data_IF_582592901806
#
_entry.id   IF_582592901806
#
_cell.length_a   1.000
_cell.length_b   1.000
_cell.length_c   1.000
_cell.angle_alpha   90.00
_cell.angle_beta   90.00
_cell.angle_gamma   90.00
#
_symmetry.space_group_name_H-M   'P 1'
#
loop_
_entity.id
_entity.type
_entity.pdbx_description
1 polymer ?
#
# COMPACT_ATOMS: atom_id res chain seq x y z
N UNK A 1 -14.88 -14.55 -7.73
CA UNK A 1 -14.16 -13.65 -9.07
C UNK A 1 -12.74 -13.44 -9.01
N UNK A 2 -12.10 -13.20 -8.26
CA UNK A 2 -10.81 -13.22 -8.63
C UNK A 2 -9.50 -13.89 -9.52
N UNK A 3 -10.19 -15.57 -9.62
CA UNK A 3 -9.39 -16.50 -9.99
C UNK A 3 -9.18 -16.29 -11.24
N UNK A 4 -10.63 -16.70 -11.85
CA UNK A 4 -11.26 -16.09 -12.98
C UNK A 4 -10.89 -15.04 -14.17
N UNK A 5 -10.85 -13.66 -13.26
CA UNK A 5 -9.81 -12.63 -14.01
C UNK A 5 -8.27 -12.76 -14.22
N UNK A 6 -7.76 -13.37 -13.17
CA UNK A 6 -6.44 -13.58 -13.64
C UNK A 6 -6.52 -14.92 -14.55
N UNK A 7 -6.89 -15.78 -14.79
CA UNK A 7 -6.91 -16.54 -15.98
C UNK A 7 -7.46 -15.81 -17.26
N UNK A 8 -8.30 -14.57 -17.34
CA UNK A 8 -8.20 -13.83 -18.38
C UNK A 8 -7.58 -13.18 -19.12
N UNK A 9 -7.06 -12.40 -17.42
CA UNK A 9 -5.10 -11.59 -17.95
C UNK A 9 -3.90 -12.39 -18.36
N UNK A 10 -4.33 -14.22 -18.03
CA UNK A 10 -2.96 -14.44 -18.49
C UNK A 10 -1.79 -14.56 -17.13
N UNK A 11 -2.32 -14.06 -16.14
CA UNK A 11 -1.61 -14.41 -14.87
C UNK A 11 -1.49 -15.76 -14.42
N UNK A 12 -2.70 -16.79 -14.42
CA UNK A 12 -2.77 -17.95 -13.98
C UNK A 12 -3.07 -18.82 -15.28
N UNK A 13 -2.54 -19.54 -15.56
CA UNK A 13 -2.50 -20.69 -16.90
C UNK A 13 -3.37 -21.97 -15.92
N UNK A 14 -4.79 -21.93 -15.55
CA UNK A 14 -5.21 -23.38 -15.41
C UNK A 14 -5.21 -24.27 -16.16
N UNK A 15 -4.30 -24.99 -16.36
CA UNK A 15 -4.39 -26.62 -16.95
C UNK A 15 -5.74 -27.33 -17.08
N UNK A 16 -6.68 -27.03 -17.33
CA UNK A 16 -8.39 -27.18 -16.67
C UNK A 16 -8.37 -28.70 -16.37
N UNK A 17 -8.17 -29.21 -14.93
CA UNK A 17 -8.27 -29.84 -14.31
C UNK A 17 -9.87 -29.74 -13.61
N UNK A 18 -10.97 -29.76 -14.46
CA UNK A 18 -11.88 -29.88 -13.75
C UNK A 18 -12.83 -30.92 -13.57
N UNK A 19 -12.46 -31.53 -12.26
CA UNK A 19 -13.43 -33.07 -11.74
C UNK A 19 -14.70 -33.12 -10.89
N UNK A 20 -15.98 -33.45 -11.69
CA UNK A 20 -16.98 -33.86 -11.29
C UNK A 20 -17.22 -31.81 -11.08
N UNK A 21 -17.39 -31.13 -11.96
CA UNK A 21 -17.42 -29.70 -12.53
C UNK A 21 -16.73 -28.69 -10.94
N UNK A 22 -15.94 -29.24 -10.09
CA UNK A 22 -14.31 -28.39 -9.30
C UNK A 22 -13.43 -27.90 -10.02
N UNK A 23 -13.20 -26.84 -9.67
CA UNK A 23 -11.64 -26.27 -10.10
C UNK A 23 -10.69 -27.24 -8.94
N UNK A 24 -9.85 -28.39 -9.45
CA UNK A 24 -8.65 -28.40 -9.42
C UNK A 24 -7.16 -27.50 -9.44
N UNK A 25 -6.89 -27.20 -8.45
CA UNK A 25 -5.48 -26.24 -8.26
C UNK A 25 -4.22 -27.68 -7.98
N UNK A 26 -3.40 -27.06 -8.69
CA UNK A 26 -2.20 -27.97 -8.38
C UNK A 26 -1.68 -27.36 -7.10
N UNK A 27 -0.38 -27.41 -7.05
CA UNK A 27 0.67 -26.99 -6.19
C UNK A 27 1.30 -25.51 -6.50
N UNK A 28 1.55 -25.77 -7.36
CA UNK A 28 2.14 -24.46 -8.64
C UNK A 28 0.98 -23.63 -8.62
N UNK A 29 -0.28 -24.02 -8.70
CA UNK A 29 -0.90 -22.78 -9.13
C UNK A 29 -1.24 -22.12 -7.60
N UNK A 30 -0.91 -22.71 -6.69
CA UNK A 30 -1.66 -22.12 -4.74
C UNK A 30 0.02 -21.04 -4.99
N UNK A 31 1.18 -21.66 -5.45
CA UNK A 31 2.71 -21.04 -5.07
C UNK A 31 2.26 -19.65 -5.75
N UNK A 32 2.13 -20.13 -6.90
CA UNK A 32 1.67 -19.02 -7.88
C UNK A 32 0.61 -17.57 -7.97
N UNK A 33 -0.19 -18.25 -7.23
CA UNK A 33 -1.34 -17.21 -5.96
C UNK A 33 -0.63 -16.23 -4.99
N UNK A 34 -0.25 -17.09 -4.54
CA UNK A 34 0.67 -16.20 -3.39
C UNK A 34 1.75 -15.49 -3.54
N UNK A 35 2.53 -15.84 -4.88
CA UNK A 35 3.32 -14.82 -5.56
C UNK A 35 2.28 -13.60 -5.74
N UNK A 36 1.18 -13.81 -6.52
CA UNK A 36 0.70 -12.63 -6.87
C UNK A 36 0.10 -11.79 -5.68
N UNK A 37 -0.27 -12.79 -4.81
CA UNK A 37 -0.94 -11.46 -3.58
C UNK A 37 0.58 -10.92 -2.99
N UNK A 38 1.42 -11.45 -2.89
CA UNK A 38 2.84 -10.37 -2.62
C UNK A 38 3.11 -9.55 -3.23
N UNK A 39 3.12 -9.66 -4.55
CA UNK A 39 3.29 -8.77 -5.31
C UNK A 39 2.14 -7.47 -5.17
N UNK A 40 1.06 -7.62 -5.14
CA UNK A 40 0.00 -6.70 -4.83
C UNK A 40 0.09 -6.33 -3.39
N UNK A 41 0.39 -6.54 -2.53
CA UNK A 41 0.89 -6.19 -0.93
C UNK A 41 2.11 -5.19 -1.44
N UNK A 42 3.17 -5.11 -2.10
CA UNK A 42 4.44 -4.28 -2.42
C UNK A 42 3.79 -3.25 -3.22
N UNK A 43 2.35 -3.04 -3.65
CA UNK A 43 1.69 -2.15 -4.38
C UNK A 43 2.04 -2.53 -6.08
N UNK A 44 2.45 -3.81 -6.55
CA UNK A 44 2.63 -3.49 -8.23
C UNK A 44 0.89 -3.59 -8.50
N UNK A 45 1.01 -3.40 -9.62
CA UNK A 45 -0.65 -3.83 -10.49
C UNK A 45 -0.43 -5.07 -11.54
N UNK A 46 -1.76 -4.97 -11.29
CA UNK A 46 -1.91 -6.05 -12.44
C UNK A 46 -1.52 -6.46 -13.77
N UNK A 47 -1.07 -4.81 -14.46
CA UNK A 47 -0.70 -4.66 -15.37
C UNK A 47 0.97 -5.02 -15.83
N UNK A 48 1.47 -4.58 -14.71
CA UNK A 48 2.88 -4.95 -14.36
C UNK A 48 2.97 -6.66 -14.43
N UNK A 49 2.38 -7.16 -13.43
CA UNK A 49 2.56 -8.38 -13.12
C UNK A 49 2.49 -9.29 -14.90
N UNK A 50 1.02 -9.06 -15.27
CA UNK A 50 1.18 -9.31 -16.81
C UNK A 50 2.86 -9.31 -17.91
N UNK A 51 2.79 -8.23 -17.78
CA UNK A 51 4.26 -7.81 -18.57
C UNK A 51 5.21 -8.83 -18.19
N UNK A 52 5.67 -8.86 -16.83
CA UNK A 52 6.65 -10.10 -15.93
C UNK A 52 6.31 -11.03 -16.50
N UNK A 53 5.19 -11.62 -16.81
CA UNK A 53 5.36 -12.83 -16.73
C UNK A 53 4.76 -13.69 -18.20
N UNK A 54 4.42 -12.16 -18.92
CA UNK A 54 5.06 -12.51 -20.54
C UNK A 54 6.38 -12.58 -20.61
N UNK A 55 7.23 -11.77 -20.18
CA UNK A 55 8.70 -11.84 -20.49
C UNK A 55 9.03 -13.65 -19.73
N UNK A 56 8.70 -13.92 -18.75
CA UNK A 56 8.93 -14.97 -17.86
C UNK A 56 8.45 -16.29 -18.96
N UNK A 57 7.48 -16.44 -19.99
CA UNK A 57 6.93 -17.06 -21.04
C UNK A 57 7.92 -17.14 -22.08
N UNK A 58 8.37 -16.11 -22.23
CA UNK A 58 9.23 -16.43 -23.94
C UNK A 58 10.54 -16.59 -23.13
N UNK A 59 11.24 -16.16 -21.86
CA UNK A 59 12.90 -16.41 -22.00
C UNK A 59 12.51 -17.60 -20.94
N UNK A 60 11.41 -18.59 -20.58
CA UNK A 60 11.24 -19.71 -19.13
C UNK A 60 12.77 -19.20 -18.31
N UNK A 61 13.48 -18.18 -17.96
CA UNK A 61 14.27 -18.02 -17.01
C UNK A 61 13.88 -16.59 -16.68
N UNK A 62 14.56 -16.57 -15.26
CA UNK A 62 14.51 -15.54 -14.55
C UNK A 62 15.82 -14.26 -14.81
N UNK A 63 16.26 -14.53 -15.44
CA UNK A 63 17.38 -13.75 -15.48
C UNK A 63 17.01 -11.99 -16.32
N UNK A 64 15.78 -12.42 -16.89
CA UNK A 64 15.01 -10.72 -17.37
C UNK A 64 14.39 -10.27 -16.15
N UNK A 65 13.76 -11.10 -15.63
CA UNK A 65 12.49 -10.81 -14.97
C UNK A 65 13.00 -10.01 -13.78
N UNK A 66 14.05 -10.72 -13.02
CA UNK A 66 14.65 -10.29 -11.53
C UNK A 66 15.15 -8.86 -11.51
N UNK A 67 15.96 -8.29 -12.49
CA UNK A 67 16.18 -6.77 -13.01
C UNK A 67 15.05 -5.55 -12.91
N UNK A 68 14.59 -6.13 -13.50
CA UNK A 68 12.81 -5.24 -14.06
C UNK A 68 12.13 -4.89 -12.74
N UNK A 69 11.79 -6.27 -11.85
CA UNK A 69 11.03 -6.42 -10.74
C UNK A 69 11.77 -5.68 -9.95
N UNK A 70 13.31 -5.69 -9.70
CA UNK A 70 14.00 -4.80 -8.79
C UNK A 70 13.77 -3.18 -9.24
N UNK A 71 13.81 -2.61 -9.89
CA UNK A 71 13.67 -1.37 -11.19
C UNK A 71 12.50 -0.89 -10.06
N UNK A 72 11.27 -1.83 -10.73
CA UNK A 72 9.71 -1.30 -10.02
C UNK A 72 9.80 -1.06 -8.65
N UNK A 73 10.21 -2.19 -7.79
CA UNK A 73 10.48 -1.99 -6.34
C UNK A 73 11.18 -0.84 -5.89
N UNK A 74 12.32 -0.68 -6.52
CA UNK A 74 12.98 0.66 -6.33
C UNK A 74 12.28 1.94 -6.34
N UNK A 75 11.35 1.76 -7.58
CA UNK A 75 11.16 3.19 -7.82
C UNK A 75 9.95 3.15 -7.20
N UNK A 76 9.02 1.89 -6.67
CA UNK A 76 7.99 2.13 -5.72
C UNK A 76 8.24 2.80 -3.99
N UNK A 77 9.17 2.45 -3.88
CA UNK A 77 10.33 2.55 -2.63
C UNK A 77 10.61 4.30 -2.48
N UNK A 78 11.17 4.68 -3.49
CA UNK A 78 11.18 5.91 -3.98
C UNK A 78 10.13 7.21 -3.68
N UNK A 79 8.80 6.46 -4.20
CA UNK A 79 8.24 7.38 -4.10
C UNK A 79 7.01 7.07 -2.78
N UNK A 80 7.02 6.05 -1.74
CA UNK A 80 6.84 5.75 -0.80
C UNK A 80 7.69 6.62 -0.18
N UNK A 81 9.35 6.41 0.22
CA UNK A 81 9.67 7.66 1.00
C UNK A 81 9.55 9.11 0.55
N UNK A 82 9.23 9.71 -1.20
CA UNK A 82 8.30 10.77 -0.97
C UNK A 82 7.66 11.37 -0.35
N UNK A 83 6.60 10.23 -0.24
CA UNK A 83 5.05 10.65 -0.10
C UNK A 83 5.24 10.42 2.01
N UNK A 84 5.90 10.04 2.61
CA UNK A 84 6.28 9.90 3.93
C UNK A 84 7.13 11.13 3.75
N UNK A 85 7.90 12.16 3.03
CA UNK A 85 8.45 13.23 3.38
C UNK A 85 7.80 14.46 3.59
N UNK A 86 6.54 14.25 2.41
CA UNK A 86 5.41 15.18 2.12
C UNK A 86 4.57 15.01 3.34
N UNK A 87 4.31 13.91 4.20
CA UNK A 87 3.16 13.66 5.35
C UNK A 87 3.91 14.19 6.39
N UNK A 88 5.28 14.23 6.38
CA UNK A 88 6.10 14.69 7.80
C UNK A 88 6.47 16.14 7.52
N UNK A 89 6.08 16.77 6.60
CA UNK A 89 5.91 18.24 6.49
C UNK A 89 4.60 18.74 6.71
N UNK A 90 3.45 18.35 6.09
CA UNK A 90 2.36 18.85 6.59
C UNK A 90 2.17 18.40 8.15
N UNK A 91 2.18 17.28 8.53
CA UNK A 91 2.05 17.17 9.75
C UNK A 91 3.26 18.19 10.56
N UNK A 92 3.94 18.56 10.47
CA UNK A 92 4.86 19.52 11.31
C UNK A 92 4.24 20.93 11.04
N UNK A 93 3.28 21.38 9.72
CA UNK A 93 3.21 22.74 9.93
C UNK A 93 1.57 22.37 10.70
N UNK A 94 0.40 21.43 10.33
CA UNK A 94 -0.68 21.36 11.39
C UNK A 94 -0.59 21.84 12.44
N UNK A 95 0.90 21.10 13.25
CA UNK A 95 1.01 21.20 14.66
C UNK A 95 1.73 22.42 15.20
N UNK A 96 2.23 23.10 14.02
CA UNK A 96 2.63 24.52 14.60
C UNK A 96 1.24 25.46 14.53
N UNK A 97 0.47 25.11 13.27
CA UNK A 97 -1.06 26.28 13.42
C UNK A 97 -1.75 25.77 14.50
N UNK A 98 -1.45 24.27 14.96
CA UNK A 98 -2.31 24.16 15.98
C UNK A 98 -2.16 24.94 17.51
N UNK A 99 -0.75 25.10 17.31
CA UNK A 99 0.14 25.49 18.32
C UNK A 99 -0.40 27.42 18.92
N UNK A 100 -0.31 27.78 17.21
CA UNK A 100 -0.75 29.61 17.49
C UNK A 100 -2.21 29.54 17.87
N UNK A 101 -3.23 28.77 17.04
CA UNK A 101 -4.58 28.75 18.22
C UNK A 101 -5.06 28.51 19.05
N UNK A 102 -4.13 27.66 19.80
CA UNK A 102 -3.98 27.66 21.51
C UNK A 102 -3.53 28.48 21.95
N UNK A 103 -2.56 29.58 21.60
CA UNK A 103 -2.13 30.87 21.93
C UNK A 103 -3.36 31.53 21.94
N UNK A 104 -4.14 31.96 20.71
CA UNK A 104 -4.99 32.61 20.45
C UNK A 104 -6.16 32.46 21.49
N UNK A 105 -6.46 31.24 21.56
CA UNK A 105 -8.12 30.52 22.48
C UNK A 105 -7.45 31.00 23.93
N UNK A 106 -6.26 31.10 24.04
CA UNK A 106 -5.75 31.45 25.41
C UNK A 106 -5.80 33.19 25.56
N UNK A 107 -5.50 33.83 24.97
CA UNK A 107 -5.25 35.41 24.48
C UNK A 107 -7.38 35.47 24.67
N UNK A 108 -8.12 34.85 23.95
CA UNK A 108 -9.20 35.75 23.72
C UNK A 108 -10.37 35.14 25.01
N UNK A 109 -9.57 33.73 25.70
CA UNK A 109 -10.43 33.38 27.02
C UNK A 109 -9.44 33.47 28.38
N UNK A 110 -9.13 34.90 28.70
CA UNK A 110 -8.66 34.94 29.89
C UNK A 110 -9.16 34.13 31.15
N UNK A 111 -8.54 33.66 31.77
CA UNK A 111 -8.96 32.63 33.09
C UNK A 111 -9.90 33.94 33.61
N UNK A 112 -11.04 32.94 34.00
CA UNK A 112 -12.14 34.12 34.73
C UNK A 112 -10.84 34.60 36.68
N UNK A 113 -10.90 35.57 36.80
CA UNK A 113 -10.25 36.16 37.95
C UNK A 113 -10.64 35.26 39.04
N UNK A 114 -9.65 34.86 39.66
CA UNK A 114 -9.71 33.95 40.82
C UNK A 114 -10.56 35.07 41.66
N UNK A 115 -11.43 34.28 41.81
CA UNK A 115 -12.50 34.69 42.97
C UNK A 115 -11.83 35.08 44.44
N UNK A 116 -11.92 36.19 44.41
CA UNK A 116 -10.73 36.39 45.74
C UNK A 116 -11.65 35.63 46.86
N UNK A 117 -10.77 34.84 47.88
CA UNK A 117 -11.21 34.21 49.11
C UNK A 117 -11.07 35.73 49.55
N UNK A 118 -12.78 36.20 49.66
CA UNK A 118 -13.39 37.20 50.43
C UNK A 118 -13.07 36.45 51.76
N UNK A 119 -12.74 37.32 52.98
CA UNK A 119 -12.96 37.17 54.15
C UNK A 119 -14.65 36.79 54.65
N UNK A 120 -14.57 36.42 55.91
CA UNK A 120 -15.66 36.05 56.62
C UNK A 120 -15.11 35.57 57.76
N UNK A 121 -15.09 36.35 58.69
CA UNK A 121 -14.92 36.48 60.29
C UNK A 121 -13.69 35.40 61.04
#
# INVERSE_FOLDING_TARGET
>A
RTIRYYEEIGLLHSVRRIENGKRVFTDGDVRRLKFINRLKVLGLSLAEMVELEKIYRKQRNNREILPKLLVILDERAEQIDDRISQLVALRKEIREYQQRLREKVRLETPEPPEQGKGEAS
#
